data_IF_757148762287
#
_entry.id   IF_757148762287
#
_cell.length_a   1.000
_cell.length_b   1.000
_cell.length_c   1.000
_cell.angle_alpha   90.00
_cell.angle_beta   90.00
_cell.angle_gamma   90.00
#
_symmetry.space_group_name_H-M   'P 1'
#
loop_
_entity.id
_entity.type
_entity.pdbx_description
1 polymer ?
#
# COMPACT_ATOMS: atom_id res chain seq x y z
N UNK A 1 -3.19 -17.23 -19.58
CA UNK A 1 -3.47 -18.49 -18.76
C UNK A 1 -3.26 -18.16 -17.27
N UNK A 2 -1.76 -17.35 -17.03
CA UNK A 2 -1.34 -16.65 -15.68
C UNK A 2 -2.59 -15.92 -14.98
N UNK A 3 -2.69 -14.43 -16.23
CA UNK A 3 -3.71 -13.66 -15.09
C UNK A 3 -5.48 -14.35 -14.97
N UNK A 4 -5.80 -15.30 -15.86
CA UNK A 4 -6.81 -16.32 -15.03
C UNK A 4 -6.38 -16.83 -13.66
N UNK A 5 -5.23 -17.52 -13.68
CA UNK A 5 -4.94 -17.74 -12.32
C UNK A 5 -5.07 -17.08 -11.43
N UNK A 6 -4.25 -15.90 -11.69
CA UNK A 6 -4.32 -14.78 -10.16
C UNK A 6 -5.89 -14.03 -10.59
N UNK A 7 -6.83 -13.94 -11.14
CA UNK A 7 -7.98 -13.72 -10.74
C UNK A 7 -8.14 -14.77 -9.87
N UNK A 8 -8.25 -16.56 -10.30
CA UNK A 8 -8.76 -16.86 -9.03
C UNK A 8 -8.18 -16.82 -7.73
N UNK A 9 -6.81 -16.42 -7.81
CA UNK A 9 -6.39 -16.31 -6.40
C UNK A 9 -7.16 -15.39 -5.65
N UNK A 10 -7.04 -14.03 -6.75
CA UNK A 10 -7.85 -13.17 -6.16
C UNK A 10 -9.38 -13.02 -5.50
N UNK A 11 -9.97 -13.92 -6.12
CA UNK A 11 -11.22 -14.60 -6.10
C UNK A 11 -11.26 -15.58 -4.55
N UNK A 12 -10.33 -16.14 -4.08
CA UNK A 12 -10.17 -16.82 -3.34
C UNK A 12 -9.94 -16.05 -2.40
N UNK A 13 -8.82 -15.23 -2.08
CA UNK A 13 -8.92 -13.86 -0.89
C UNK A 13 -10.24 -13.53 -0.66
N UNK A 14 -11.17 -13.00 -1.37
CA UNK A 14 -12.22 -12.21 -1.44
C UNK A 14 -13.19 -13.03 -0.69
N UNK A 15 -13.26 -14.05 -0.76
CA UNK A 15 -14.04 -15.13 -0.71
C UNK A 15 -13.21 -15.77 0.90
N UNK A 16 -12.14 -15.10 1.49
CA UNK A 16 -11.64 -15.65 2.80
C UNK A 16 -10.93 -17.13 2.78
N UNK A 17 -10.53 -17.66 1.59
CA UNK A 17 -9.74 -19.35 1.38
C UNK A 17 -8.54 -18.22 1.56
N UNK A 18 -7.68 -18.10 1.88
CA UNK A 18 -6.52 -17.23 2.16
C UNK A 18 -5.09 -18.98 1.92
N UNK A 19 -5.66 -19.87 2.26
CA UNK A 19 -4.90 -21.14 1.96
C UNK A 19 -5.17 -21.43 0.83
N UNK A 20 -6.43 -21.44 -0.05
CA UNK A 20 -5.90 -21.60 -1.75
C UNK A 20 -5.50 -20.46 -2.03
N UNK A 21 -5.82 -19.55 -2.24
CA UNK A 21 -5.47 -17.79 -2.44
C UNK A 21 -3.98 -18.14 -2.28
N UNK A 22 -3.33 -18.92 -1.41
CA UNK A 22 -1.62 -18.87 -1.28
C UNK A 22 -1.00 -19.86 -2.22
N UNK A 23 -1.54 -21.09 -2.37
CA UNK A 23 -1.49 -21.80 -3.75
C UNK A 23 -1.02 -21.65 -4.68
N UNK A 24 -2.34 -20.74 -5.21
CA UNK A 24 -2.16 -20.20 -6.57
C UNK A 24 -0.95 -19.46 -6.71
N UNK A 25 -1.03 -18.44 -5.51
CA UNK A 25 -0.08 -17.15 -5.60
C UNK A 25 1.36 -17.74 -5.51
N UNK A 26 1.81 -19.01 -5.00
CA UNK A 26 3.01 -19.54 -4.52
C UNK A 26 3.12 -20.01 -6.36
N UNK A 27 2.71 -20.87 -7.10
CA UNK A 27 2.86 -21.04 -8.69
C UNK A 27 3.22 -19.86 -9.37
N UNK A 28 2.57 -18.59 -9.05
CA UNK A 28 2.70 -17.69 -10.38
C UNK A 28 3.86 -17.05 -9.81
N UNK A 29 4.11 -16.92 -8.70
CA UNK A 29 5.91 -16.09 -8.14
C UNK A 29 6.64 -16.72 -8.60
N UNK A 30 6.66 -18.09 -9.04
CA UNK A 30 7.68 -19.01 -10.02
C UNK A 30 7.48 -18.93 -11.41
N UNK A 31 6.38 -18.81 -12.10
CA UNK A 31 6.27 -19.17 -13.35
C UNK A 31 5.65 -17.88 -14.20
N UNK A 32 5.09 -16.84 -13.79
CA UNK A 32 4.41 -15.69 -14.35
C UNK A 32 5.32 -14.57 -15.07
N UNK A 33 4.71 -14.30 -16.00
CA UNK A 33 5.53 -12.47 -16.19
C UNK A 33 5.59 -11.68 -14.88
N UNK A 34 6.94 -11.06 -15.42
CA UNK A 34 7.59 -10.25 -14.09
C UNK A 34 6.01 -9.34 -13.21
N UNK A 35 5.29 -9.25 -14.19
CA UNK A 35 4.10 -8.15 -13.72
C UNK A 35 3.53 -9.09 -12.55
N UNK A 36 3.31 -9.96 -13.33
CA UNK A 36 2.29 -10.53 -12.46
C UNK A 36 2.44 -11.56 -11.27
N UNK A 37 3.95 -11.68 -11.67
CA UNK A 37 4.83 -12.28 -10.58
C UNK A 37 4.96 -11.38 -9.23
N UNK A 38 4.71 -9.83 -9.46
CA UNK A 38 5.12 -8.81 -8.41
C UNK A 38 4.02 -9.05 -7.92
N UNK A 39 2.31 -8.84 -8.29
CA UNK A 39 1.46 -8.82 -7.53
C UNK A 39 1.26 -9.70 -7.15
N UNK A 40 1.34 -11.09 -7.18
CA UNK A 40 1.52 -12.42 -6.95
C UNK A 40 1.77 -12.35 -5.78
N UNK A 41 3.24 -11.64 -5.70
CA UNK A 41 4.39 -11.89 -4.29
C UNK A 41 3.29 -10.39 -3.22
N UNK A 42 3.32 -9.57 -3.52
CA UNK A 42 2.75 -8.70 -2.69
C UNK A 42 1.31 -9.46 -1.85
N UNK A 43 0.24 -10.21 -2.39
CA UNK A 43 -1.08 -10.31 -2.35
C UNK A 43 -0.03 -11.48 -1.28
N UNK A 44 0.80 -12.45 -1.53
CA UNK A 44 1.07 -13.40 -0.52
C UNK A 44 1.98 -13.25 0.43
N UNK A 45 2.30 -11.87 0.46
CA UNK A 45 2.96 -11.28 1.65
C UNK A 45 2.06 -10.52 2.70
N UNK A 46 0.97 -10.03 1.91
CA UNK A 46 -0.51 -9.11 2.45
C UNK A 46 -0.96 -10.64 3.29
N UNK A 47 -1.41 -12.04 3.03
CA UNK A 47 -2.10 -12.88 3.22
C UNK A 47 -1.18 -13.45 4.50
N UNK A 48 0.63 -14.10 4.11
CA UNK A 48 1.24 -14.36 4.73
C UNK A 48 1.45 -13.80 6.13
N UNK A 49 1.78 -12.35 6.43
CA UNK A 49 2.30 -11.48 7.02
C UNK A 49 1.05 -11.37 8.35
N UNK A 50 -0.05 -11.27 7.38
CA UNK A 50 -1.42 -11.35 8.66
C UNK A 50 -2.11 -12.49 9.07
N UNK A 51 -1.90 -13.72 8.29
CA UNK A 51 -1.96 -14.46 8.97
C UNK A 51 -1.11 -15.17 9.96
N UNK A 52 -0.83 -15.26 10.89
CA UNK A 52 0.06 -16.00 11.70
C UNK A 52 0.08 -15.03 12.74
N UNK A 53 -0.55 -14.26 13.21
CA UNK A 53 -0.83 -13.39 14.42
C UNK A 53 -2.48 -13.31 15.07
N UNK A 54 -3.17 -14.24 14.13
CA UNK A 54 -4.84 -14.40 14.48
C UNK A 54 -5.11 -14.97 13.75
N UNK A 55 -5.70 -16.30 14.42
CA UNK A 55 -5.94 -17.61 14.03
C UNK A 55 -7.39 -17.56 14.10
N UNK A 56 -8.06 -16.44 14.08
CA UNK A 56 -9.35 -16.22 13.30
C UNK A 56 -9.32 -15.65 11.89
N UNK A 57 -8.54 -14.70 11.58
CA UNK A 57 -7.80 -13.98 10.49
C UNK A 57 -9.39 -12.62 10.49
N UNK A 58 -9.45 -11.79 11.45
CA UNK A 58 -10.67 -11.27 11.38
C UNK A 58 -9.99 -9.89 10.78
N UNK A 59 -8.72 -9.13 10.98
CA UNK A 59 -8.62 -7.87 10.69
C UNK A 59 -8.26 -8.21 8.90
N UNK A 60 -7.34 -9.57 8.63
CA UNK A 60 -7.28 -9.74 7.49
C UNK A 60 -8.56 -9.68 6.19
N UNK A 61 -9.74 -10.33 6.94
CA UNK A 61 -10.79 -10.27 6.25
C UNK A 61 -11.58 -9.58 6.29
N UNK A 62 -11.51 -8.50 7.42
CA UNK A 62 -11.98 -7.44 6.79
C UNK A 62 -10.99 -6.01 5.89
N UNK A 63 -9.86 -6.23 6.22
CA UNK A 63 -8.95 -5.74 4.92
C UNK A 63 -9.47 -6.18 3.78
N UNK A 64 -9.78 -7.18 3.72
CA UNK A 64 -9.47 -8.25 1.86
C UNK A 64 -11.57 -7.94 1.70
N UNK A 65 -12.19 -7.75 2.43
CA UNK A 65 -14.10 -6.69 2.55
C UNK A 65 -13.65 -5.49 1.86
N UNK A 66 -12.58 -4.87 2.28
CA UNK A 66 -12.60 -3.57 1.58
C UNK A 66 -11.64 -3.73 0.30
N UNK A 67 -10.77 -4.55 -0.14
CA UNK A 67 -9.86 -4.56 -1.35
C UNK A 67 -11.12 -4.91 -2.03
N UNK A 68 -12.16 -5.99 -2.09
CA UNK A 68 -13.29 -6.44 -2.89
C UNK A 68 -14.64 -4.70 -3.00
N UNK A 69 -14.53 -4.20 -1.89
CA UNK A 69 -15.37 -3.00 -1.96
C UNK A 69 -14.90 -1.71 -2.85
N UNK A 70 -13.35 -1.65 -3.31
CA UNK A 70 -12.65 -0.95 -4.13
C UNK A 70 -12.68 -1.28 -5.61
N UNK A 71 -12.76 -2.93 -5.53
CA UNK A 71 -12.72 -3.82 -6.54
C UNK A 71 -14.39 -3.47 -7.54
N UNK A 72 -15.20 -3.63 -6.32
CA UNK A 72 -16.66 -3.62 -7.06
C UNK A 72 -17.05 -1.70 -7.11
N UNK A 73 -16.10 -0.67 -7.08
CA UNK A 73 -16.20 0.86 -7.14
C UNK A 73 -17.06 1.24 -6.12
N UNK A 74 -16.72 0.66 -5.32
CA UNK A 74 -17.70 0.95 -3.71
C UNK A 74 -16.74 2.00 -2.79
N UNK A 75 -15.94 3.06 -3.04
CA UNK A 75 -14.78 3.56 -2.37
C UNK A 75 -15.40 3.87 -1.04
N UNK A 76 -16.61 4.35 -0.76
CA UNK A 76 -17.44 5.12 0.13
C UNK A 76 -17.60 3.69 1.41
N UNK A 77 -18.08 2.43 1.10
CA UNK A 77 -18.20 1.93 1.94
C UNK A 77 -16.61 0.97 2.39
N UNK A 78 -15.60 0.91 1.42
CA UNK A 78 -14.46 0.57 1.31
C UNK A 78 -13.51 1.54 2.58
N UNK A 79 -13.67 2.60 2.59
CA UNK A 79 -13.34 3.40 3.35
C UNK A 79 -13.98 3.63 4.57
N UNK A 80 -15.76 3.32 4.86
CA UNK A 80 -15.87 2.87 6.54
C UNK A 80 -15.00 1.56 6.82
N UNK A 81 -15.31 0.41 6.32
CA UNK A 81 -14.69 -0.53 6.53
C UNK A 81 -13.21 -0.88 6.51
N UNK A 82 -12.35 0.07 6.27
CA UNK A 82 -10.35 0.59 6.85
C UNK A 82 -10.96 0.79 8.13
N UNK A 83 -11.77 2.47 8.13
CA UNK A 83 -11.66 2.95 9.60
C UNK A 83 -12.07 2.11 10.37
N UNK A 84 -12.97 1.31 10.41
CA UNK A 84 -13.78 -0.18 11.33
C UNK A 84 -12.39 -0.89 11.96
N UNK A 85 -11.63 -1.38 10.62
CA UNK A 85 -10.65 -2.18 11.29
C UNK A 85 -9.69 -1.21 11.77
N UNK A 86 -9.13 -0.09 11.53
CA UNK A 86 -7.83 0.95 12.40
C UNK A 86 -8.61 1.31 13.71
N UNK A 87 -10.13 0.96 14.03
CA UNK A 87 -10.21 1.33 15.58
C UNK A 87 -10.34 0.07 16.38
N UNK A 88 -10.81 -1.01 15.86
CA UNK A 88 -10.92 -2.34 16.62
C UNK A 88 -9.56 -3.36 16.37
N UNK A 89 -8.70 -3.19 15.38
CA UNK A 89 -7.39 -3.89 15.35
C UNK A 89 -5.80 -3.28 15.37
N UNK A 90 -5.79 -2.35 16.23
CA UNK A 90 -4.59 -1.42 17.13
C UNK A 90 -3.62 -2.40 16.97
N UNK A 91 -2.34 -1.63 16.31
CA UNK A 91 -1.31 -2.54 16.74
C UNK A 91 -1.30 -3.53 15.96
N UNK A 92 -1.55 -4.50 15.36
CA UNK A 92 -1.59 -5.88 14.35
C UNK A 92 -1.17 -5.17 13.00
N UNK A 93 -0.26 -6.30 12.74
CA UNK A 93 0.49 -5.44 11.12
C UNK A 93 -0.32 -5.37 10.07
N UNK A 94 -1.42 -5.79 9.98
CA UNK A 94 -1.94 -5.01 8.93
C UNK A 94 -2.62 -3.39 8.71
N UNK A 95 -2.47 -2.88 9.91
CA UNK A 95 -2.53 -1.47 10.30
C UNK A 95 -1.75 -0.91 9.09
N UNK A 96 -1.02 -0.70 8.87
CA UNK A 96 0.19 -0.12 8.05
C UNK A 96 -0.36 -0.46 6.52
N UNK A 97 -0.96 -1.49 6.10
CA UNK A 97 -1.77 -1.82 5.23
C UNK A 97 -2.95 -1.44 5.18
N UNK A 98 -3.38 -1.01 5.87
CA UNK A 98 -4.71 -0.48 6.05
C UNK A 98 -4.62 1.15 5.86
N UNK A 99 -4.00 2.06 6.40
CA UNK A 99 -3.54 2.92 6.37
C UNK A 99 -3.15 3.61 4.85
N UNK A 100 -2.23 2.97 4.73
CA UNK A 100 -1.99 3.14 3.05
C UNK A 100 -3.22 3.05 2.43
N UNK A 101 -3.95 1.88 2.13
CA UNK A 101 -5.12 1.56 1.66
C UNK A 101 -5.92 3.12 1.57
N UNK A 102 -6.16 3.20 2.79
CA UNK A 102 -7.18 4.56 3.14
C UNK A 102 -6.27 5.78 2.64
N UNK A 103 -5.57 6.00 2.50
CA UNK A 103 -4.85 7.30 1.88
C UNK A 103 -4.57 7.59 0.91
N UNK A 104 -4.43 6.16 -0.02
CA UNK A 104 -4.75 5.93 -1.51
C UNK A 104 -6.33 6.27 -1.84
N UNK A 105 -7.54 5.33 -1.15
CA UNK A 105 -8.82 5.90 -1.52
C UNK A 105 -8.94 7.40 -1.40
N UNK A 106 -8.60 8.52 -0.32
CA UNK A 106 -8.74 9.65 0.02
C UNK A 106 -8.24 10.38 -1.43
N UNK A 107 -6.90 9.95 -1.59
CA UNK A 107 -5.92 10.98 -2.52
C UNK A 107 -6.85 10.68 -3.48
N UNK A 108 -7.95 9.92 -4.10
CA UNK A 108 -8.37 9.37 -5.49
C UNK A 108 -10.02 10.01 -5.19
N UNK A 109 -10.35 10.11 -4.26
CA UNK A 109 -11.44 10.68 -4.17
C UNK A 109 -11.28 13.21 -3.87
N UNK A 110 -10.45 13.01 -3.78
CA UNK A 110 -9.76 14.38 -3.95
C UNK A 110 -9.84 15.15 -2.84
N UNK A 111 -9.71 14.12 -0.92
CA UNK A 111 -9.83 14.36 0.08
C UNK A 111 -8.42 14.46 0.97
N UNK A 112 -7.56 15.32 0.06
CA UNK A 112 -5.99 15.56 0.04
C UNK A 112 -5.45 15.45 1.52
N UNK A 113 -6.08 16.21 2.53
CA UNK A 113 -6.06 16.48 3.99
C UNK A 113 -5.95 14.81 4.27
N UNK A 114 -6.93 14.38 4.15
CA UNK A 114 -7.32 13.36 5.20
C UNK A 114 -5.91 11.73 4.11
N UNK A 115 -6.11 12.21 2.87
CA UNK A 115 -4.85 10.98 2.73
C UNK A 115 -3.16 11.51 3.55
N UNK A 116 -2.95 12.62 4.10
CA UNK A 116 -1.98 13.40 4.20
C UNK A 116 -1.75 12.84 5.44
N UNK A 117 -3.45 13.03 6.34
CA UNK A 117 -2.96 12.35 7.38
C UNK A 117 -2.95 10.52 7.62
N UNK A 118 -3.56 9.59 6.66
CA UNK A 118 -3.35 8.62 6.81
C UNK A 118 -1.91 8.35 6.44
N UNK A 119 -0.83 8.56 5.53
CA UNK A 119 0.06 8.53 4.93
C UNK A 119 1.12 8.92 6.19
N UNK A 120 1.18 10.18 6.92
CA UNK A 120 1.51 10.67 8.08
C UNK A 120 1.50 9.58 9.45
N UNK A 121 0.01 8.94 9.34
CA UNK A 121 0.03 8.43 10.69
C UNK A 121 0.95 7.13 10.26
N UNK A 122 1.13 6.21 9.05
CA UNK A 122 2.19 4.97 8.50
C UNK A 122 3.58 5.20 8.70
N UNK A 123 4.11 6.77 8.41
CA UNK A 123 5.34 7.57 8.44
C UNK A 123 5.09 7.36 9.99
N UNK A 124 4.62 7.84 10.88
CA UNK A 124 4.44 8.21 12.86
C UNK A 124 4.90 6.57 13.08
N UNK A 125 4.24 5.77 12.86
CA UNK A 125 3.73 4.56 13.50
C UNK A 125 4.51 3.32 13.07
N UNK A 126 4.47 3.21 11.56
CA UNK A 126 5.09 1.96 10.74
C UNK A 126 6.71 1.92 10.42
N UNK A 127 7.79 3.49 10.53
CA UNK A 127 8.53 3.86 9.58
C UNK A 127 9.49 2.86 9.74
N UNK A 128 9.77 1.64 9.99
CA UNK A 128 10.64 0.74 10.34
C UNK A 128 9.86 -0.83 9.19
N UNK A 129 9.10 -0.60 8.82
CA UNK A 129 7.77 -1.55 8.20
C UNK A 129 8.25 -1.67 6.39
N UNK A 130 7.97 -2.33 5.95
CA UNK A 130 7.89 -2.77 4.62
C UNK A 130 7.35 -1.67 3.88
N UNK A 131 6.39 -0.79 4.20
CA UNK A 131 5.53 0.72 3.39
C UNK A 131 5.93 1.20 4.06
N UNK A 132 6.82 1.28 4.06
CA UNK A 132 7.50 3.11 4.77
C UNK A 132 7.80 3.87 3.77
N UNK A 133 8.65 3.16 2.92
CA UNK A 133 9.09 3.56 1.79
C UNK A 133 8.00 4.69 0.79
N UNK A 134 7.25 3.41 0.43
CA UNK A 134 5.83 3.71 -0.39
C UNK A 134 5.01 5.09 0.37
N UNK A 135 4.58 5.35 2.33
CA UNK A 135 4.32 6.14 2.68
C UNK A 135 4.85 7.85 1.98
N UNK A 136 5.94 7.31 2.29
CA UNK A 136 7.00 8.86 2.31
C UNK A 136 7.11 9.19 0.56
N UNK A 137 6.88 7.78 -0.11
CA UNK A 137 6.87 8.55 -1.64
C UNK A 137 5.72 9.02 -2.04
N UNK A 138 4.57 8.24 -1.41
CA UNK A 138 3.12 9.05 -2.09
C UNK A 138 2.71 10.61 -0.95
N UNK A 139 3.50 10.12 0.33
CA UNK A 139 3.00 11.67 0.75
C UNK A 139 4.42 12.54 -0.07
N UNK A 140 5.29 12.60 -0.43
CA UNK A 140 6.29 13.45 -1.49
C UNK A 140 5.08 13.69 -2.97
N UNK A 141 4.76 13.17 -3.17
CA UNK A 141 3.37 13.31 -4.50
C UNK A 141 2.26 13.89 -3.75
N UNK A 142 1.63 13.73 -3.17
CA UNK A 142 0.81 14.40 -2.44
C UNK A 142 1.22 15.82 -2.37
N UNK A 143 2.61 16.07 -1.78
CA UNK A 143 2.57 17.48 -1.71
C UNK A 143 3.06 18.28 -3.24
N UNK A 144 3.39 17.88 -3.90
CA UNK A 144 4.21 18.04 -5.03
C UNK A 144 2.99 18.63 -6.00
N UNK A 145 1.86 17.49 -6.02
CA UNK A 145 1.09 17.47 -7.31
C UNK A 145 0.08 17.98 -6.81
N UNK A 146 -0.59 17.81 -5.69
CA UNK A 146 -2.04 17.85 -4.85
C UNK A 146 -2.48 19.46 -4.21
N UNK A 147 -1.40 19.36 -3.36
CA UNK A 147 -1.25 20.72 -2.15
C UNK A 147 -0.14 21.34 -2.44
N UNK A 148 0.43 21.34 -3.65
CA UNK A 148 1.09 22.71 -4.07
C UNK A 148 2.18 23.11 -3.19
N UNK A 149 2.73 22.02 -2.36
CA UNK A 149 3.79 22.14 -0.93
C UNK A 149 5.19 21.74 -1.32
N UNK A 150 5.71 22.54 -2.15
CA UNK A 150 7.19 22.07 -3.32
C UNK A 150 8.39 21.89 -1.73
N UNK A 151 8.33 22.52 -0.84
CA UNK A 151 9.24 22.41 0.18
C UNK A 151 9.14 21.24 1.03
N UNK A 152 7.78 20.98 1.36
CA UNK A 152 7.55 19.48 1.87
C UNK A 152 7.59 18.10 0.85
N UNK A 153 7.07 18.35 -0.30
CA UNK A 153 7.93 17.25 -1.10
C UNK A 153 9.19 17.23 -1.21
N UNK A 154 9.98 18.05 -1.15
CA UNK A 154 11.14 17.88 -1.09
C UNK A 154 11.84 16.84 -0.02
N UNK A 155 11.58 17.62 1.75
CA UNK A 155 11.33 17.02 2.65
C UNK A 155 11.28 15.50 2.31
N UNK A 156 9.91 15.14 2.10
CA UNK A 156 9.79 13.96 2.00
C UNK A 156 10.17 13.35 1.08
N UNK A 157 10.99 13.50 0.01
CA UNK A 157 11.96 12.87 -1.14
C UNK A 157 13.26 12.87 -0.07
N UNK A 158 13.74 13.66 0.09
CA UNK A 158 15.17 13.87 0.72
C UNK A 158 14.80 12.46 1.94
N UNK A 159 13.90 11.89 2.90
CA UNK A 159 14.02 11.40 3.87
C UNK A 159 13.95 9.90 3.05
N UNK A 160 13.24 9.75 1.80
CA UNK A 160 13.28 8.80 1.45
C UNK A 160 14.72 8.35 0.53
N UNK A 161 15.34 9.25 0.32
CA UNK A 161 16.65 8.95 -0.55
C UNK A 161 17.59 8.53 0.64
N UNK A 162 17.89 8.93 1.83
CA UNK A 162 18.42 8.74 3.23
C UNK A 162 18.51 7.50 3.95
N UNK A 163 16.67 7.13 3.61
CA UNK A 163 16.61 6.02 4.25
C UNK A 163 15.90 4.77 4.32
N UNK A 164 15.84 4.65 2.68
CA UNK A 164 15.39 3.71 1.77
C UNK A 164 15.84 3.83 0.74
N UNK A 165 17.61 3.13 1.12
CA UNK A 165 18.89 2.93 -0.12
C UNK A 165 17.69 2.41 -1.24
N UNK A 166 17.29 1.16 -0.64
CA UNK A 166 16.69 -0.22 -1.47
C UNK A 166 15.58 -0.39 -2.05
N UNK A 167 14.65 1.40 -1.92
CA UNK A 167 13.76 1.54 -2.37
C UNK A 167 13.21 1.59 -3.83
N UNK A 168 12.42 0.95 -4.23
CA UNK A 168 12.20 0.98 -5.83
C UNK A 168 11.95 2.78 -6.32
N UNK A 169 11.27 3.44 -5.14
CA UNK A 169 11.07 5.02 -5.54
C UNK A 169 12.68 5.47 -5.61
N UNK A 170 13.57 5.26 -5.36
CA UNK A 170 14.44 5.47 -4.93
C UNK A 170 15.43 6.43 -6.23
N UNK A 171 15.33 5.96 -7.60
CA UNK A 171 15.95 6.67 -8.65
C UNK A 171 14.74 8.10 -8.94
N UNK A 172 13.77 7.41 -8.50
CA UNK A 172 12.35 8.64 -8.85
C UNK A 172 12.55 9.85 -7.92
N UNK A 173 12.36 9.29 -6.88
CA UNK A 173 12.99 10.26 -5.68
C UNK A 173 13.72 11.57 -5.84
N UNK A 174 15.26 10.91 -5.68
CA UNK A 174 16.48 11.44 -6.42
C UNK A 174 16.56 12.08 -6.91
N UNK A 175 15.72 12.37 -8.39
CA UNK A 175 15.51 13.07 -9.70
C UNK A 175 14.58 14.22 -8.63
N UNK A 176 13.31 13.74 -8.43
CA UNK A 176 12.74 14.44 -8.15
C UNK A 176 13.21 15.39 -7.05
N UNK A 177 13.97 15.18 -5.70
CA UNK A 177 14.34 16.00 -4.75
C UNK A 177 15.78 17.12 -5.75
N UNK A 178 16.27 16.88 -6.65
CA UNK A 178 17.51 17.57 -7.52
C UNK A 178 16.34 18.53 -8.11
N UNK A 179 15.09 18.12 -8.78
CA UNK A 179 14.38 19.16 -9.59
C UNK A 179 13.94 20.37 -8.22
N UNK A 180 13.39 20.00 -6.95
CA UNK A 180 12.94 20.63 -6.39
C UNK A 180 14.24 21.79 -5.28
N UNK A 181 15.10 20.99 -5.61
CA UNK A 181 16.33 21.60 -4.86
C UNK A 181 16.62 22.86 -6.00
N UNK A 182 16.68 23.21 -7.00
CA UNK A 182 17.36 23.87 -8.46
C UNK A 182 18.17 23.24 -9.43
N UNK A 183 18.91 22.06 -9.35
CA UNK A 183 20.00 21.62 -9.70
C UNK A 183 19.41 21.34 -11.34
N UNK A 184 20.51 21.36 -11.53
CA UNK A 184 20.24 21.46 -13.49
C UNK A 184 20.31 19.96 -13.57
N UNK A 185 19.35 19.05 -14.47
CA UNK A 185 19.53 17.76 -14.65
C UNK A 185 19.74 17.38 -16.16
N UNK A 186 20.55 16.76 -16.20
CA UNK A 186 20.80 15.86 -17.82
C UNK A 186 20.13 14.92 -17.89
#
# INVERSE_FOLDING_TARGET
>A
AQEARFKVAKTSYFNFDFTWAQVQLDVLKKSATQLIANDAMQLSLLIKDNSLEDSTQTALKQFARADLLIFQKKETEAISVLKNLLENHKGEKIEDEALLKLGDLYEANGEFEKAEESYLALIQFYNEDILADDAHYRLAKLYEIKLNQPQKAKEYYELLIFNFEDSIYFVEARKKYRMLRGDEIE
#
